data_IF_350261192406
#
_entry.id   IF_350261192406
#
_cell.length_a   1.000
_cell.length_b   1.000
_cell.length_c   1.000
_cell.angle_alpha   90.00
_cell.angle_beta   90.00
_cell.angle_gamma   90.00
#
_symmetry.space_group_name_H-M   'P 1'
#
loop_
_entity.id
_entity.type
_entity.pdbx_description
1 polymer ?
#
# COMPACT_ATOMS: atom_id res chain seq x y z
N UNK A 1 26.49 -98.51 38.60
CA UNK A 1 26.98 -96.94 39.46
C UNK A 1 25.55 -96.23 39.34
N UNK A 2 24.05 -96.27 39.97
CA UNK A 2 23.33 -95.48 41.19
C UNK A 2 23.23 -93.95 40.32
N UNK A 3 22.06 -94.30 39.72
CA UNK A 3 21.10 -92.94 40.05
C UNK A 3 20.91 -92.24 41.92
N UNK A 4 20.90 -91.20 41.64
CA UNK A 4 19.73 -90.64 42.87
C UNK A 4 19.19 -89.37 42.38
N UNK A 5 17.81 -89.12 42.74
CA UNK A 5 16.61 -88.47 43.39
C UNK A 5 17.13 -86.96 43.59
N UNK A 6 16.52 -86.36 43.20
CA UNK A 6 15.24 -85.11 43.62
C UNK A 6 15.28 -84.38 44.52
N UNK A 7 15.28 -83.07 44.80
CA UNK A 7 14.59 -82.25 45.52
C UNK A 7 13.87 -81.25 45.19
N UNK A 8 12.69 -80.79 44.84
CA UNK A 8 11.93 -80.13 44.67
C UNK A 8 11.80 -78.50 45.46
N UNK A 9 12.04 -77.50 44.82
CA UNK A 9 11.76 -75.99 45.53
C UNK A 9 11.25 -75.21 44.87
N UNK A 10 9.71 -74.98 44.58
CA UNK A 10 9.16 -74.20 44.25
C UNK A 10 9.29 -72.92 44.83
N UNK A 11 9.69 -71.56 44.03
CA UNK A 11 9.40 -70.42 43.99
C UNK A 11 8.64 -69.41 42.81
N UNK A 12 7.58 -69.34 43.44
CA UNK A 12 6.78 -68.70 42.28
C UNK A 12 6.43 -67.16 42.61
N UNK A 13 7.33 -66.54 42.07
CA UNK A 13 7.23 -65.19 42.15
C UNK A 13 5.99 -64.65 41.16
N UNK A 14 5.42 -63.85 41.37
CA UNK A 14 4.04 -63.33 40.33
C UNK A 14 4.75 -61.97 39.80
N UNK A 15 5.14 -61.45 38.59
CA UNK A 15 5.61 -60.17 38.23
C UNK A 15 4.82 -59.26 37.42
N UNK A 16 3.75 -58.70 37.64
CA UNK A 16 2.71 -58.30 36.57
C UNK A 16 3.34 -57.71 35.41
N UNK A 17 2.23 -58.23 33.93
CA UNK A 17 2.55 -57.36 33.27
C UNK A 17 2.30 -55.69 33.37
N UNK A 18 4.04 -54.88 32.82
CA UNK A 18 3.43 -53.67 32.54
C UNK A 18 4.23 -54.13 30.84
N UNK A 19 3.62 -54.37 29.76
CA UNK A 19 4.17 -53.40 28.26
C UNK A 19 4.21 -52.76 28.83
N UNK A 20 5.95 -52.21 28.33
CA UNK A 20 5.85 -50.35 27.95
C UNK A 20 5.19 -50.82 26.61
N UNK A 21 4.38 -49.68 26.57
CA UNK A 21 3.73 -49.43 24.78
C UNK A 21 5.31 -48.89 24.43
N UNK A 22 5.46 -49.99 23.32
CA UNK A 22 6.35 -49.61 22.25
C UNK A 22 6.62 -48.29 22.01
N UNK A 23 7.15 -47.09 22.11
CA UNK A 23 7.16 -46.29 20.95
C UNK A 23 7.45 -47.22 19.82
N UNK A 24 6.26 -46.92 19.10
CA UNK A 24 6.31 -46.79 17.49
C UNK A 24 7.18 -45.71 16.92
N UNK A 25 8.03 -46.79 15.82
CA UNK A 25 9.35 -45.95 15.31
C UNK A 25 8.27 -44.90 14.84
N UNK A 26 8.61 -43.89 14.73
CA UNK A 26 7.81 -42.35 14.24
C UNK A 26 8.19 -42.75 12.41
N UNK A 27 6.81 -43.45 11.89
CA UNK A 27 7.07 -43.54 10.49
C UNK A 27 6.96 -42.07 9.93
N UNK A 28 7.97 -41.52 9.24
CA UNK A 28 8.06 -40.60 8.34
C UNK A 28 7.65 -39.26 8.47
N UNK A 29 9.12 -38.67 8.71
CA UNK A 29 8.67 -37.43 9.22
C UNK A 29 9.14 -36.28 7.83
N UNK A 30 8.33 -36.55 7.22
CA UNK A 30 8.44 -36.12 5.53
C UNK A 30 7.61 -35.44 4.98
N UNK A 31 5.78 -35.40 5.72
CA UNK A 31 4.94 -34.80 4.91
C UNK A 31 4.39 -33.37 5.36
N UNK A 32 4.98 -32.60 6.50
CA UNK A 32 4.49 -31.15 6.61
C UNK A 32 6.02 -30.35 6.97
N UNK A 33 5.41 -28.90 6.39
CA UNK A 33 6.93 -28.05 6.25
C UNK A 33 6.06 -26.53 7.33
N UNK A 34 6.97 -25.89 6.94
CA UNK A 34 6.68 -23.88 7.94
C UNK A 34 7.09 -23.24 6.78
N UNK A 35 6.28 -22.11 7.06
CA UNK A 35 7.15 -20.93 6.37
C UNK A 35 7.49 -20.13 7.19
N UNK A 36 8.02 -18.52 6.72
CA UNK A 36 8.17 -17.27 7.45
C UNK A 36 7.84 -16.47 5.98
N UNK A 37 7.37 -15.21 6.57
CA UNK A 37 7.06 -14.49 5.61
C UNK A 37 7.70 -13.01 5.49
N UNK A 38 8.22 -12.51 4.72
CA UNK A 38 8.96 -11.14 3.56
C UNK A 38 7.93 -10.44 3.19
N UNK A 39 8.25 -8.92 3.02
CA UNK A 39 7.27 -8.55 1.81
C UNK A 39 8.38 -7.27 1.07
N UNK A 40 8.66 -7.58 0.03
CA UNK A 40 9.55 -6.53 -0.54
C UNK A 40 8.72 -5.77 -1.43
N UNK A 41 8.77 -4.26 -1.00
CA UNK A 41 7.73 -3.32 -0.97
C UNK A 41 8.16 -2.23 -2.26
N UNK A 42 7.37 -1.66 -2.94
CA UNK A 42 8.14 -1.04 -4.07
C UNK A 42 8.08 0.50 -3.83
N UNK A 43 9.39 0.67 -3.95
CA UNK A 43 9.89 2.07 -3.17
C UNK A 43 9.99 3.37 -3.91
N UNK A 44 9.32 3.31 -5.06
CA UNK A 44 9.45 4.53 -5.97
C UNK A 44 8.48 4.34 -7.36
N UNK A 45 7.91 5.44 -7.29
CA UNK A 45 7.39 5.61 -8.49
C UNK A 45 7.34 6.22 -9.71
N UNK A 46 6.86 6.52 -11.02
CA UNK A 46 7.05 6.86 -12.03
C UNK A 46 7.12 8.53 -11.81
N UNK A 47 7.62 9.08 -11.58
CA UNK A 47 7.17 10.62 -11.81
C UNK A 47 6.86 11.45 -13.39
N UNK A 48 5.46 11.83 -13.25
CA UNK A 48 4.90 11.95 -14.75
C UNK A 48 5.41 13.53 -14.99
N UNK A 49 5.89 14.17 -14.02
CA UNK A 49 6.14 15.81 -14.27
C UNK A 49 7.42 16.15 -14.39
N UNK A 50 8.39 15.31 -13.91
CA UNK A 50 9.44 15.89 -14.20
C UNK A 50 10.47 14.89 -14.85
N UNK A 51 11.40 15.47 -16.12
CA UNK A 51 12.30 14.09 -17.00
C UNK A 51 13.19 13.37 -15.78
N UNK A 52 12.80 13.56 -14.87
CA UNK A 52 13.30 12.22 -13.78
C UNK A 52 12.38 10.67 -13.89
N UNK A 53 13.17 10.00 -14.41
CA UNK A 53 12.29 9.07 -14.50
C UNK A 53 11.34 7.97 -13.21
N UNK A 54 11.92 8.56 -11.58
CA UNK A 54 11.21 7.72 -10.97
C UNK A 54 11.39 8.80 -9.52
N UNK A 55 10.48 8.43 -8.41
CA UNK A 55 10.98 9.35 -7.41
C UNK A 55 10.37 8.27 -5.87
N UNK A 56 10.88 8.29 -4.98
CA UNK A 56 10.80 7.95 -3.56
C UNK A 56 8.90 7.84 -3.88
N UNK A 57 8.08 7.16 -3.01
CA UNK A 57 7.27 7.00 -2.30
C UNK A 57 7.39 7.93 -1.02
N UNK A 58 8.05 8.04 -0.65
CA UNK A 58 8.75 8.81 0.83
C UNK A 58 8.46 10.33 0.36
N UNK A 59 9.17 10.72 -0.73
CA UNK A 59 9.22 12.06 -1.09
C UNK A 59 8.22 11.97 -1.77
N UNK A 60 7.52 11.49 -2.71
CA UNK A 60 6.35 11.89 -3.18
C UNK A 60 5.10 12.19 -2.00
N UNK A 61 5.02 11.53 -1.31
CA UNK A 61 3.89 11.37 -0.38
C UNK A 61 4.34 12.35 0.76
N UNK A 62 5.44 12.98 1.01
CA UNK A 62 6.63 14.32 1.78
C UNK A 62 6.26 14.23 3.75
N UNK A 63 6.32 14.86 4.41
CA UNK A 63 5.90 15.02 5.63
C UNK A 63 5.26 13.73 5.88
N UNK A 64 5.75 12.71 7.22
CA UNK A 64 4.76 12.12 7.96
C UNK A 64 4.54 10.94 7.32
N UNK A 65 4.98 10.28 6.04
CA UNK A 65 5.09 9.27 5.70
C UNK A 65 5.99 8.25 6.20
N UNK A 66 5.27 7.17 6.43
CA UNK A 66 6.11 6.10 6.78
C UNK A 66 5.89 5.16 6.24
N UNK A 67 7.18 4.35 5.48
CA UNK A 67 6.51 3.07 4.54
C UNK A 67 6.43 1.56 5.94
N UNK A 68 4.97 1.21 5.34
CA UNK A 68 4.23 -0.12 6.50
C UNK A 68 5.25 -1.19 6.40
N UNK A 69 5.16 -1.55 7.97
CA UNK A 69 5.63 -2.55 8.32
C UNK A 69 5.85 -3.39 7.45
N UNK A 70 6.22 -5.23 7.55
CA UNK A 70 5.98 -6.53 6.84
C UNK A 70 4.87 -6.59 7.84
N UNK A 71 4.86 -6.56 8.66
CA UNK A 71 4.09 -7.56 9.96
C UNK A 71 2.65 -6.91 9.84
N UNK A 72 2.44 -5.67 9.29
CA UNK A 72 0.94 -4.51 9.25
C UNK A 72 0.03 -5.14 8.01
N UNK A 73 1.65 -6.13 7.24
CA UNK A 73 0.39 -6.55 5.48
C UNK A 73 -0.53 -7.88 6.29
N UNK A 74 -2.18 -7.88 5.82
CA UNK A 74 -2.63 -8.77 5.68
C UNK A 74 -2.57 -9.65 4.79
N UNK A 75 -2.05 -10.85 4.57
CA UNK A 75 -1.59 -12.07 3.70
C UNK A 75 -2.93 -12.99 3.82
N UNK A 76 -3.12 -13.35 2.66
CA UNK A 76 -4.22 -14.78 2.93
C UNK A 76 -3.23 -15.58 1.80
N UNK A 77 -3.24 -16.81 2.58
CA UNK A 77 -2.54 -18.34 2.29
C UNK A 77 -3.55 -19.00 1.41
N UNK A 78 -3.29 -19.73 0.56
CA UNK A 78 -4.40 -20.45 -0.03
C UNK A 78 -3.35 -22.13 -0.51
N UNK A 79 -4.19 -23.29 -1.14
CA UNK A 79 -3.52 -24.41 -2.02
C UNK A 79 -5.01 -24.89 -2.21
N UNK A 80 -5.04 -25.84 -3.19
CA UNK A 80 -5.93 -26.52 -4.17
C UNK A 80 -6.88 -27.55 -3.50
N UNK A 81 -6.58 -27.57 -2.11
CA UNK A 81 -6.92 -28.74 -1.31
C UNK A 81 -7.83 -27.75 -0.54
N UNK A 82 -8.33 -27.24 -0.47
CA UNK A 82 -9.00 -25.62 0.33
C UNK A 82 -8.67 -25.61 1.59
N UNK A 83 -7.20 -25.17 1.92
CA UNK A 83 -6.71 -25.16 2.64
C UNK A 83 -6.86 -23.14 2.29
N UNK A 84 -7.28 -22.50 3.23
CA UNK A 84 -7.34 -21.02 3.47
C UNK A 84 -6.76 -20.61 4.98
N UNK A 85 -5.77 -19.83 5.38
CA UNK A 85 -5.48 -18.85 6.28
C UNK A 85 -5.64 -17.35 5.85
N UNK A 86 -5.90 -16.23 6.97
CA UNK A 86 -5.85 -15.37 6.56
C UNK A 86 -5.68 -14.14 7.80
N UNK A 87 -4.73 -13.42 7.94
CA UNK A 87 -4.40 -12.13 9.01
C UNK A 87 -3.35 -11.87 8.53
N UNK A 88 -2.74 -10.56 9.65
CA UNK A 88 -1.77 -10.19 9.81
C UNK A 88 -0.41 -10.82 9.47
N UNK A 89 0.61 -10.37 8.36
CA UNK A 89 2.30 -11.40 9.13
C UNK A 89 2.77 -11.01 9.76
N UNK A 90 2.46 -10.49 10.96
CA UNK A 90 2.55 -10.35 12.46
C UNK A 90 1.99 -11.46 13.38
N UNK A 91 1.06 -11.87 12.97
CA UNK A 91 -0.44 -12.91 13.70
C UNK A 91 0.51 -14.14 12.69
N UNK A 92 1.41 -14.31 11.89
CA UNK A 92 1.35 -15.77 11.07
C UNK A 92 2.25 -16.97 12.38
N UNK A 93 2.24 -17.53 12.97
CA UNK A 93 2.70 -18.26 13.46
C UNK A 93 3.49 -19.30 12.76
N UNK A 94 4.82 -19.05 13.04
CA UNK A 94 5.77 -19.50 11.52
C UNK A 94 5.70 -21.27 12.56
N UNK A 95 5.36 -21.79 13.49
CA UNK A 95 5.65 -23.12 13.59
C UNK A 95 3.89 -23.59 12.87
N UNK A 96 3.68 -23.21 12.24
CA UNK A 96 1.92 -23.87 11.75
C UNK A 96 2.30 -24.75 10.46
N UNK A 97 2.47 -26.44 10.93
CA UNK A 97 2.64 -27.10 9.92
C UNK A 97 1.43 -27.42 9.23
N UNK A 98 1.78 -27.49 7.13
CA UNK A 98 1.75 -27.15 6.70
C UNK A 98 1.97 -28.75 5.42
N UNK A 99 0.68 -29.11 5.07
CA UNK A 99 1.19 -30.45 3.90
C UNK A 99 2.34 -29.60 2.98
N UNK A 100 3.58 -31.08 2.61
CA UNK A 100 4.27 -30.45 1.61
C UNK A 100 2.71 -30.28 0.17
N UNK A 101 3.22 -29.21 -0.53
CA UNK A 101 2.67 -29.18 -1.78
C UNK A 101 2.26 -27.68 -2.30
N UNK A 102 1.97 -27.24 -3.40
CA UNK A 102 1.91 -26.29 -3.74
C UNK A 102 0.93 -24.60 -2.89
N UNK A 103 1.57 -23.64 -2.83
CA UNK A 103 0.14 -22.87 -2.04
C UNK A 103 0.37 -21.33 -2.78
N UNK A 104 -0.50 -20.46 -2.69
CA UNK A 104 -0.22 -18.45 -2.91
C UNK A 104 -0.65 -18.45 -1.86
N UNK A 105 0.09 -17.53 -1.59
CA UNK A 105 -0.04 -16.06 -1.45
C UNK A 105 -0.53 -14.75 -1.45
N UNK A 106 -1.49 -14.23 -0.75
CA UNK A 106 -1.70 -12.88 -1.49
C UNK A 106 -1.54 -11.50 -0.58
N UNK A 107 -0.68 -10.79 -0.81
CA UNK A 107 -0.49 -9.73 0.25
C UNK A 107 -1.00 -8.46 -0.29
N UNK A 108 -1.67 -7.81 1.42
CA UNK A 108 -2.79 -6.57 0.60
C UNK A 108 -2.13 -5.71 2.20
N UNK A 109 -2.02 -4.20 1.89
CA UNK A 109 -1.53 -3.29 2.70
C UNK A 109 -3.27 -2.31 2.50
N UNK A 110 -3.39 -1.95 3.52
CA UNK A 110 -5.05 -1.10 3.37
C UNK A 110 -6.07 -1.79 2.15
N UNK A 111 -7.40 -1.30 2.20
CA UNK A 111 -8.30 -1.74 1.11
C UNK A 111 -8.98 -0.83 0.62
N UNK A 112 -8.32 -0.05 0.26
CA UNK A 112 -8.42 1.25 -0.86
C UNK A 112 -7.98 2.57 0.17
N UNK A 113 -7.71 3.47 -0.32
CA UNK A 113 -6.71 4.49 0.03
C UNK A 113 -6.94 6.03 -0.71
N UNK A 114 -7.75 6.74 -0.16
CA UNK A 114 -7.68 8.19 -0.72
C UNK A 114 -7.19 9.08 0.58
N UNK A 115 -6.28 10.01 0.80
CA UNK A 115 -6.00 11.05 1.46
C UNK A 115 -4.45 10.83 1.52
N UNK A 116 -3.84 11.55 2.45
CA UNK A 116 -2.32 11.27 3.00
C UNK A 116 -1.87 10.23 3.47
N UNK A 117 -1.01 10.26 3.27
CA UNK A 117 -0.22 8.88 4.31
C UNK A 117 -1.38 7.65 4.86
N UNK A 118 -2.23 7.19 2.93
CA UNK A 118 -2.99 5.98 2.31
C UNK A 118 -2.62 5.28 1.70
N UNK A 119 -1.06 4.62 1.57
CA UNK A 119 -0.94 3.73 0.49
C UNK A 119 -1.95 2.36 0.48
N UNK A 120 -2.16 1.90 -0.59
CA UNK A 120 -2.68 0.40 -0.95
C UNK A 120 -1.14 -0.19 -1.20
N UNK A 121 -1.28 -1.20 -0.98
CA UNK A 121 -0.06 -2.35 -1.75
C UNK A 121 -1.01 -3.41 -1.61
N UNK A 122 -0.30 -4.47 -2.62
CA UNK A 122 -0.82 -5.75 -3.41
C UNK A 122 0.13 -6.50 -3.86
N UNK A 123 -0.10 -7.71 -3.63
CA UNK A 123 1.15 -8.93 -4.24
C UNK A 123 0.87 -10.39 -4.11
N UNK A 124 1.30 -10.85 -4.71
CA UNK A 124 0.43 -12.16 -4.98
C UNK A 124 2.54 -13.13 -5.14
N UNK A 125 2.07 -14.29 -4.49
CA UNK A 125 3.10 -15.04 -5.07
C UNK A 125 3.20 -16.51 -4.93
N UNK A 126 3.26 -17.62 -5.74
CA UNK A 126 2.78 -18.93 -5.60
C UNK A 126 4.58 -19.83 -5.30
N UNK A 127 4.09 -20.55 -3.85
CA UNK A 127 5.69 -21.23 -3.73
C UNK A 127 4.94 -22.51 -3.05
N UNK A 128 6.25 -23.56 -2.82
CA UNK A 128 5.92 -24.57 -2.65
C UNK A 128 5.96 -24.63 -1.11
N UNK A 129 5.51 -25.92 -0.20
CA UNK A 129 6.24 -25.92 0.86
C UNK A 129 6.82 -27.76 0.64
N UNK A 130 7.98 -27.70 1.27
CA UNK A 130 8.97 -28.91 1.07
C UNK A 130 8.57 -29.47 2.93
N UNK A 131 8.33 -30.50 2.68
CA UNK A 131 7.98 -31.49 3.86
C UNK A 131 9.57 -31.55 5.05
N UNK A 132 9.69 -31.21 6.56
CA UNK A 132 10.78 -31.06 7.18
C UNK A 132 11.57 -29.79 6.84
N UNK A 133 11.47 -29.26 6.26
CA UNK A 133 11.55 -27.44 5.79
C UNK A 133 11.12 -25.94 6.25
N UNK A 134 11.49 -25.57 6.66
CA UNK A 134 10.82 -23.93 6.79
C UNK A 134 11.19 -23.50 5.65
N UNK A 135 10.36 -22.84 5.00
CA UNK A 135 10.62 -21.84 3.70
C UNK A 135 10.28 -20.71 3.56
N UNK A 136 11.16 -19.91 3.29
CA UNK A 136 11.21 -18.51 3.55
C UNK A 136 10.41 -17.89 1.95
N UNK A 137 9.56 -17.13 2.27
CA UNK A 137 8.56 -16.54 1.02
C UNK A 137 8.69 -15.20 1.43
N UNK A 138 9.36 -14.74 0.04
CA UNK A 138 9.30 -13.12 -0.23
C UNK A 138 8.08 -12.72 -1.18
N UNK A 139 7.36 -11.85 -0.81
CA UNK A 139 6.42 -11.43 -1.14
C UNK A 139 6.58 -10.12 -1.88
N UNK A 140 6.78 -9.55 -3.47
CA UNK A 140 6.84 -8.59 -3.81
C UNK A 140 5.64 -8.00 -4.02
N UNK A 141 5.00 -6.55 -4.00
CA UNK A 141 4.11 -6.14 -3.23
C UNK A 141 3.91 -4.66 -4.02
N UNK A 142 3.45 -4.12 -4.56
CA UNK A 142 3.20 -3.04 -5.75
C UNK A 142 2.45 -1.78 -4.98
N UNK A 143 2.79 -0.20 -4.98
CA UNK A 143 1.46 0.32 -4.99
C UNK A 143 0.50 0.45 -5.95
N UNK A 144 -1.02 0.44 -5.35
CA UNK A 144 -1.75 0.18 -6.56
C UNK A 144 -2.67 2.04 -6.92
N UNK A 145 -2.43 2.34 -5.52
CA UNK A 145 -2.67 4.10 -6.18
C UNK A 145 -1.50 4.98 -6.53
N UNK A 146 -2.39 5.87 -7.49
CA UNK A 146 -1.52 7.18 -7.50
C UNK A 146 -0.93 8.03 -6.73
N UNK A 147 0.03 8.92 -6.62
CA UNK A 147 0.10 10.01 -5.48
C UNK A 147 -0.07 11.12 -6.96
N UNK A 148 -0.81 12.21 -6.13
CA UNK A 148 -0.98 13.70 -6.61
C UNK A 148 -1.04 14.53 -5.75
N UNK A 149 0.09 15.71 -5.81
CA UNK A 149 0.70 16.28 -5.53
C UNK A 149 0.35 17.90 -6.18
N UNK A 150 0.17 18.99 -5.43
CA UNK A 150 -0.34 20.28 -5.74
C UNK A 150 1.21 21.21 -5.55
N UNK A 151 1.43 22.37 -6.69
CA UNK A 151 2.71 23.08 -6.44
C UNK A 151 1.81 24.22 -7.14
N UNK A 152 1.97 25.62 -6.44
CA UNK A 152 2.20 26.65 -6.97
C UNK A 152 3.63 27.86 -7.13
N UNK A 153 3.39 28.32 -8.31
CA UNK A 153 4.81 29.66 -8.31
C UNK A 153 4.75 30.49 -7.38
N UNK A 154 5.27 31.52 -7.30
CA UNK A 154 4.88 32.53 -6.37
C UNK A 154 4.41 33.60 -7.12
N UNK A 155 4.45 33.42 -8.87
CA UNK A 155 3.01 34.35 -9.06
C UNK A 155 2.01 33.93 -8.89
N UNK A 156 1.61 32.91 -9.25
CA UNK A 156 0.24 32.51 -8.60
C UNK A 156 0.22 33.07 -6.96
N UNK A 157 0.68 32.43 -6.30
CA UNK A 157 0.54 32.28 -4.78
C UNK A 157 0.89 34.39 -3.73
N UNK A 158 1.49 35.24 -4.99
CA UNK A 158 1.47 36.60 -5.09
C UNK A 158 0.25 37.06 -5.72
N UNK A 159 -1.03 36.39 -6.62
CA UNK A 159 -2.01 37.10 -6.90
C UNK A 159 -2.97 36.64 -6.57
N UNK A 160 -2.91 35.10 -6.46
CA UNK A 160 -3.92 34.45 -6.05
C UNK A 160 -4.30 33.70 -4.91
N UNK A 161 -5.52 34.32 -3.71
CA UNK A 161 -5.83 33.63 -2.97
C UNK A 161 -6.72 32.79 -2.59
N UNK A 162 -6.34 31.37 -2.15
CA UNK A 162 -7.47 30.49 -1.71
C UNK A 162 -7.57 29.69 -0.28
N UNK A 163 -8.81 29.00 -0.20
CA UNK A 163 -8.59 28.36 1.32
C UNK A 163 -8.21 26.80 1.08
N UNK A 164 -8.89 26.38 0.20
CA UNK A 164 -8.34 25.16 -0.31
C UNK A 164 -8.19 24.61 -1.63
N UNK A 165 -7.90 23.64 -2.24
CA UNK A 165 -8.18 23.11 -3.45
C UNK A 165 -8.77 21.20 -2.47
N UNK A 166 -9.81 21.11 -3.36
CA UNK A 166 -10.11 19.41 -3.09
C UNK A 166 -10.07 18.59 -4.39
N UNK A 167 -9.34 17.67 -4.02
CA UNK A 167 -8.51 16.82 -4.77
C UNK A 167 -9.97 15.48 -4.32
N UNK A 168 -10.85 14.78 -4.90
CA UNK A 168 -11.79 14.07 -4.73
C UNK A 168 -11.62 12.48 -5.66
N UNK A 169 -11.73 11.53 -5.26
CA UNK A 169 -11.14 10.31 -5.76
C UNK A 169 -12.10 9.38 -5.35
N UNK A 170 -13.10 8.44 -6.19
CA UNK A 170 -13.80 7.56 -5.70
C UNK A 170 -14.71 7.96 -4.23
N UNK A 171 -15.22 9.65 -4.23
CA UNK A 171 -16.02 9.82 -3.71
C UNK A 171 -15.86 10.38 -2.41
N UNK A 172 -14.35 10.01 -1.99
CA UNK A 172 -13.69 10.78 -1.08
C UNK A 172 -12.77 11.79 -1.31
N UNK A 173 -13.01 13.07 -0.44
CA UNK A 173 -12.51 14.26 -0.81
C UNK A 173 -10.99 14.74 -0.01
N UNK A 174 -9.96 14.80 -0.42
CA UNK A 174 -9.30 15.62 0.20
C UNK A 174 -8.48 17.01 -0.10
N UNK A 175 -8.14 17.44 0.82
CA UNK A 175 -8.15 18.91 1.11
C UNK A 175 -6.84 19.34 1.04
N UNK A 176 -6.18 20.13 -0.06
CA UNK A 176 -5.51 21.22 0.10
C UNK A 176 -5.22 22.46 0.71
N UNK A 177 -4.94 22.64 1.74
CA UNK A 177 -4.57 24.24 1.95
C UNK A 177 -3.43 24.61 1.46
N UNK A 178 -3.37 26.29 1.10
CA UNK A 178 -2.13 26.57 0.69
C UNK A 178 -0.69 26.13 1.07
N UNK A 179 -0.28 25.57 2.22
CA UNK A 179 0.83 25.08 3.22
C UNK A 179 0.86 24.06 2.71
N UNK A 180 -0.03 23.08 2.05
CA UNK A 180 -0.15 21.49 2.21
C UNK A 180 0.90 21.39 0.79
N UNK A 181 1.84 20.87 1.46
CA UNK A 181 3.17 19.87 0.85
C UNK A 181 3.32 18.26 0.37
N UNK A 182 2.29 17.44 1.03
CA UNK A 182 2.63 16.13 1.25
C UNK A 182 1.59 15.87 -0.18
N UNK A 183 1.86 14.56 -0.56
CA UNK A 183 1.22 13.88 -1.72
C UNK A 183 -0.08 13.25 -1.15
N UNK A 184 -1.64 13.61 -1.43
CA UNK A 184 -2.40 12.13 -1.32
C UNK A 184 -2.70 11.20 -1.88
N UNK A 185 -2.72 10.31 -1.78
CA UNK A 185 -2.83 8.50 -2.32
C UNK A 185 -4.68 8.95 -3.19
N UNK A 186 -4.36 8.49 -4.40
CA UNK A 186 -5.43 8.68 -5.10
C UNK A 186 -5.95 7.23 -5.40
N UNK A 187 -7.07 6.73 -5.84
CA UNK A 187 -7.41 5.51 -6.78
C UNK A 187 -6.64 5.59 -7.98
N UNK A 188 -6.15 4.56 -8.52
CA UNK A 188 -5.42 4.46 -10.23
C UNK A 188 -7.12 4.52 -11.26
N UNK A 189 -7.84 5.50 -11.03
CA UNK A 189 -8.47 5.64 -12.11
C UNK A 189 -8.69 7.34 -11.98
N UNK A 190 -10.42 8.34 -12.58
CA UNK A 190 -10.68 9.57 -12.67
C UNK A 190 -10.47 9.88 -11.28
N UNK A 191 -9.83 11.19 -11.40
CA UNK A 191 -10.17 11.73 -10.01
C UNK A 191 -10.20 13.39 -10.13
N UNK A 192 -11.19 14.28 -9.57
CA UNK A 192 -11.55 16.06 -9.93
C UNK A 192 -10.88 16.51 -8.33
N UNK A 193 -10.05 17.68 -9.47
CA UNK A 193 -9.96 18.94 -8.48
C UNK A 193 -10.79 19.61 -8.80
N UNK A 194 -10.94 20.51 -7.94
CA UNK A 194 -12.25 21.81 -7.35
C UNK A 194 -11.62 22.54 -6.74
N UNK A 195 -11.70 23.73 -7.02
CA UNK A 195 -11.52 24.81 -5.89
C UNK A 195 -11.95 26.45 -5.86
N UNK A 196 -11.87 27.16 -5.63
CA UNK A 196 -12.33 28.65 -5.83
C UNK A 196 -10.57 29.50 -5.12
N UNK A 197 -10.76 30.09 -6.03
CA UNK A 197 -9.62 31.36 -6.23
C UNK A 197 -10.08 32.86 -6.30
N UNK A 198 -9.65 33.83 -5.48
CA UNK A 198 -9.53 35.08 -5.75
C UNK A 198 -8.64 35.60 -6.07
N UNK A 199 -9.01 36.36 -6.93
CA UNK A 199 -7.51 37.42 -7.20
C UNK A 199 -7.92 38.74 -6.16
N UNK A 200 -6.26 39.46 -6.79
CA UNK A 200 -6.09 40.89 -5.81
C UNK A 200 -6.64 41.95 -6.41
N UNK A 201 -7.28 41.62 -7.36
CA UNK A 201 -7.61 42.65 -8.64
C UNK A 201 -8.77 42.42 -8.22
N UNK A 202 -9.65 43.69 -7.88
CA UNK A 202 -10.97 44.13 -7.64
C UNK A 202 -11.45 44.77 -8.76
N UNK A 203 -12.89 44.33 -8.74
CA UNK A 203 -13.98 44.99 -9.48
C UNK A 203 -13.99 46.35 -9.72
N UNK A 204 -14.64 46.80 -10.66
CA UNK A 204 -14.74 48.79 -11.12
C UNK A 204 -15.86 49.01 -10.01
N UNK A 205 -16.49 48.29 -9.05
CA UNK A 205 -17.23 48.01 -8.06
C UNK A 205 -16.92 47.95 -6.40
N UNK A 206 -15.46 47.89 -6.82
CA UNK A 206 -14.63 47.47 -5.84
C UNK A 206 -14.60 46.22 -4.66
N UNK A 207 -15.88 45.10 -5.94
CA UNK A 207 -15.39 43.91 -4.99
C UNK A 207 -14.36 43.29 -5.54
N UNK A 208 -14.54 41.53 -4.63
CA UNK A 208 -13.10 40.98 -4.64
C UNK A 208 -13.70 39.87 -5.79
N UNK A 209 -12.86 39.53 -6.89
CA UNK A 209 -13.19 38.65 -8.35
C UNK A 209 -12.75 37.36 -7.49
N UNK A 210 -13.77 36.70 -7.62
CA UNK A 210 -13.76 35.05 -7.22
C UNK A 210 -14.16 34.22 -8.28
N UNK A 211 -13.81 33.34 -8.48
CA UNK A 211 -13.87 31.97 -9.52
C UNK A 211 -13.73 30.77 -8.65
N UNK A 212 -14.25 29.61 -9.33
CA UNK A 212 -14.38 28.45 -8.92
C UNK A 212 -14.12 27.73 -10.55
N UNK A 213 -13.33 26.23 -10.47
CA UNK A 213 -12.74 25.82 -11.31
C UNK A 213 -12.88 24.04 -10.78
N UNK A 214 -13.32 23.56 -11.81
CA UNK A 214 -13.90 22.19 -11.74
C UNK A 214 -13.31 21.24 -12.68
N UNK A 215 -12.31 20.48 -12.52
CA UNK A 215 -11.40 19.47 -13.40
C UNK A 215 -11.19 17.92 -13.34
N UNK A 216 -11.40 16.72 -14.11
CA UNK A 216 -11.05 15.47 -13.72
C UNK A 216 -9.89 15.48 -14.58
N UNK A 217 -9.17 14.21 -14.15
CA UNK A 217 -8.05 13.50 -14.65
C UNK A 217 -7.92 12.49 -14.88
N UNK A 218 -7.11 11.45 -14.95
CA UNK A 218 -6.82 10.07 -14.52
C UNK A 218 -5.39 9.82 -14.59
N UNK A 219 -5.08 9.10 -13.34
CA UNK A 219 -4.39 8.63 -12.72
C UNK A 219 -4.08 6.79 -12.67
N UNK A 220 -3.04 6.48 -13.12
CA UNK A 220 -2.71 5.45 -13.21
C UNK A 220 -1.63 4.91 -12.31
N UNK A 221 -1.73 3.44 -11.53
CA UNK A 221 -1.23 2.64 -10.49
C UNK A 221 0.09 3.03 -10.74
N UNK A 222 0.98 3.39 -9.37
CA UNK A 222 2.31 3.23 -9.14
C UNK A 222 3.52 4.74 -9.99
N UNK A 223 2.14 5.93 -9.93
CA UNK A 223 2.75 6.88 -11.10
C UNK A 223 2.43 7.56 -9.83
N UNK A 224 3.61 9.13 -9.85
CA UNK A 224 3.22 10.41 -9.14
C UNK A 224 3.18 11.58 -10.42
N UNK A 225 1.92 12.04 -9.76
CA UNK A 225 1.82 13.42 -10.17
C UNK A 225 1.76 14.76 -9.88
N UNK A 226 2.62 15.66 -10.53
CA UNK A 226 2.67 16.78 -9.84
C UNK A 226 1.54 18.00 -10.64
N UNK A 227 0.64 18.40 -9.95
CA UNK A 227 -0.39 19.43 -10.59
C UNK A 227 0.16 21.00 -10.29
N UNK A 228 0.74 21.72 -11.28
CA UNK A 228 1.48 22.75 -11.58
C UNK A 228 0.11 23.89 -11.58
N UNK A 229 0.29 25.14 -10.67
CA UNK A 229 -0.94 26.08 -10.82
C UNK A 229 0.15 27.07 -10.95
N UNK A 230 0.24 27.80 -12.23
CA UNK A 230 1.09 29.08 -12.93
C UNK A 230 0.19 30.32 -13.27
N UNK A 231 0.76 31.44 -12.96
CA UNK A 231 0.56 32.72 -13.42
C UNK A 231 2.18 32.85 -14.14
N UNK A 232 1.71 33.44 -15.66
CA UNK A 232 2.60 33.77 -16.59
C UNK A 232 3.26 35.45 -16.49
N UNK A 233 2.06 36.20 -15.70
CA UNK A 233 2.26 37.41 -15.06
C UNK A 233 1.43 38.20 -14.01
N UNK A 234 1.90 39.18 -13.08
CA UNK A 234 1.35 39.52 -12.27
C UNK A 234 -0.23 40.39 -12.59
N UNK A 235 -1.05 39.97 -12.06
CA UNK A 235 -2.09 40.84 -12.88
C UNK A 235 -3.03 39.99 -14.12
N UNK A 236 -2.47 38.58 -14.42
CA UNK A 236 -3.22 37.85 -15.71
C UNK A 236 -4.44 37.63 -15.12
N UNK A 237 -5.29 37.11 -16.28
CA UNK A 237 -6.31 36.38 -16.25
C UNK A 237 -6.42 35.32 -16.18
N UNK A 238 -5.55 34.73 -16.52
CA UNK A 238 -5.54 32.90 -16.64
C UNK A 238 -4.51 32.77 -15.88
N UNK A 239 -4.86 30.84 -15.18
CA UNK A 239 -3.78 30.25 -14.63
C UNK A 239 -3.80 28.74 -16.09
N UNK A 240 -2.45 28.61 -15.62
CA UNK A 240 -2.27 27.31 -16.63
C UNK A 240 -2.25 26.21 -15.27
N UNK A 241 -2.88 25.07 -15.39
CA UNK A 241 -2.71 23.96 -15.18
C UNK A 241 -2.46 22.74 -15.62
N UNK A 242 -1.37 22.31 -15.06
CA UNK A 242 -0.47 20.97 -15.66
C UNK A 242 -0.49 20.20 -15.03
N UNK A 243 -0.62 18.57 -15.63
CA UNK A 243 -0.74 17.34 -15.04
C UNK A 243 -0.02 16.54 -15.75
N UNK A 244 1.46 16.40 -14.73
CA UNK A 244 2.22 15.72 -15.33
C UNK A 244 2.91 16.01 -16.75
N UNK A 245 3.02 15.18 -17.68
CA UNK A 245 3.41 15.39 -19.11
C UNK A 245 2.48 16.07 -20.09
N UNK A 246 1.15 15.93 -19.64
CA UNK A 246 -0.43 16.49 -20.22
C UNK A 246 0.00 17.87 -20.59
N UNK A 247 -0.24 18.37 -22.06
CA UNK A 247 -0.71 19.70 -22.40
C UNK A 247 -1.69 20.87 -21.01
N UNK A 248 -0.77 21.70 -20.95
CA UNK A 248 -1.23 22.64 -19.94
C UNK A 248 -2.21 22.85 -20.37
N UNK A 249 -3.46 23.18 -19.87
CA UNK A 249 -4.63 23.66 -19.69
C UNK A 249 -4.44 25.02 -19.09
N UNK A 250 -5.31 26.49 -20.14
CA UNK A 250 -5.82 27.73 -19.47
C UNK A 250 -6.96 27.21 -18.69
N UNK A 251 -7.45 27.94 -17.48
CA UNK A 251 -7.81 28.41 -16.74
C UNK A 251 -8.09 29.89 -16.96
N UNK A 252 -9.57 30.37 -18.27
CA UNK A 252 -9.50 31.65 -18.18
C UNK A 252 -10.56 32.69 -17.08
N UNK A 253 -10.13 33.47 -16.60
CA UNK A 253 -11.41 34.13 -15.91
C UNK A 253 -12.27 35.49 -16.31
N UNK A 254 -11.87 35.06 -17.81
CA UNK A 254 -12.58 36.32 -18.68
C UNK A 254 -11.75 37.49 -18.33
N UNK A 255 -12.39 38.49 -19.17
CA UNK A 255 -12.21 40.30 -18.81
C UNK A 255 -12.09 40.40 -17.22
N UNK A 256 -10.86 40.80 -16.94
CA UNK A 256 -10.97 41.48 -15.40
C UNK A 256 -10.94 42.99 -16.30
N UNK A 257 -12.02 43.90 -15.79
CA UNK A 257 -11.90 45.11 -16.48
C UNK A 257 -11.39 46.01 -14.90
N UNK A 258 -10.18 46.07 -14.88
CA UNK A 258 -9.44 47.26 -14.40
C UNK A 258 -9.84 48.26 -14.07
N UNK A 259 -10.31 49.30 -12.83
CA UNK A 259 -10.39 50.74 -13.24
C UNK A 259 -9.26 51.12 -13.66
N UNK A 260 -9.76 52.14 -14.73
CA UNK A 260 -8.55 53.17 -15.33
C UNK A 260 -7.74 54.18 -14.36
#
# INVERSE_FOLDING_TARGET
MKLKNLTLYALALMGLMACSEGKEPIENGTELGYLTFSLNQTDDVDNITTRADKISISNAAGTGYTAPADGDFTITITNDDDYSWTGTVAEWDSTTALKAGNYTVNATYNNGGVGFNSPVFKGSTTFAVTGGQTTPVTVPVALQNAIVRLQYNDMFKNYYSFEKFTVTSIGTAVEFIPTETRGAFVEATTFTIEGTLTSQAQSKDGSSVTRTFSKSYTAKKTQCYTISFTASNIGGNTIKVQFGDDPADTIDFGDIELND
#
